data_IF_060712210686
#
_entry.id   IF_060712210686
#
_cell.length_a   1.000
_cell.length_b   1.000
_cell.length_c   1.000
_cell.angle_alpha   90.00
_cell.angle_beta   90.00
_cell.angle_gamma   90.00
#
_symmetry.space_group_name_H-M   'P 1'
#
loop_
_entity.id
_entity.type
_entity.pdbx_description
1 polymer ?
#
# COMPACT_ATOMS: atom_id res chain seq x y z
N UNK A 1 -8.43 -20.32 -10.59
CA UNK A 1 -7.30 -20.45 -9.77
C UNK A 1 -6.34 -20.15 -10.98
N UNK A 2 -5.34 -19.12 -10.63
CA UNK A 2 -4.66 -18.19 -11.28
C UNK A 2 -3.42 -17.86 -10.13
N UNK A 3 -2.09 -17.54 -10.51
CA UNK A 3 -0.88 -17.27 -10.26
C UNK A 3 -0.28 -15.87 -10.59
N UNK A 4 -0.19 -14.58 -9.98
CA UNK A 4 1.11 -13.40 -10.52
C UNK A 4 1.73 -13.24 -10.23
N UNK A 5 2.62 -12.68 -11.42
CA UNK A 5 4.14 -11.82 -10.80
C UNK A 5 4.03 -10.58 -10.88
N UNK A 6 5.30 -10.23 -10.25
CA UNK A 6 5.07 -8.80 -9.88
C UNK A 6 4.97 -8.45 -11.73
N UNK A 7 5.39 -8.63 -12.70
CA UNK A 7 5.06 -7.90 -14.25
C UNK A 7 4.18 -8.11 -14.80
N UNK A 8 3.14 -9.35 -14.60
CA UNK A 8 2.10 -9.37 -14.85
C UNK A 8 0.78 -8.23 -14.09
N UNK A 9 0.54 -7.94 -12.71
CA UNK A 9 0.32 -7.55 -12.13
C UNK A 9 0.26 -5.68 -12.97
N UNK A 10 -1.15 -5.36 -13.34
CA UNK A 10 -1.24 -3.99 -13.78
C UNK A 10 -0.54 -2.85 -12.88
N UNK A 11 0.02 -2.09 -13.33
CA UNK A 11 0.42 -0.85 -12.70
C UNK A 11 -0.87 0.02 -12.50
N UNK A 12 -1.07 0.49 -10.67
CA UNK A 12 -2.39 1.39 -10.16
C UNK A 12 -2.02 2.74 -10.28
N UNK A 13 -0.63 3.01 -9.52
CA UNK A 13 0.10 3.95 -9.30
C UNK A 13 1.44 3.98 -9.59
N UNK A 14 1.83 4.59 -10.45
CA UNK A 14 3.57 4.86 -10.73
C UNK A 14 4.34 6.42 -10.54
N UNK A 15 5.10 6.80 -9.60
CA UNK A 15 5.43 7.88 -10.16
C UNK A 15 6.54 8.18 -8.59
N UNK A 16 7.54 9.08 -8.39
CA UNK A 16 8.19 9.59 -7.26
C UNK A 16 8.39 8.62 -6.25
N UNK A 17 9.27 7.39 -6.75
CA UNK A 17 9.27 6.47 -6.34
C UNK A 17 8.30 5.56 -5.92
N UNK A 18 7.06 4.85 -6.41
CA UNK A 18 6.15 4.37 -5.94
C UNK A 18 6.09 3.99 -7.52
N UNK A 19 6.06 2.04 -7.20
CA UNK A 19 5.42 1.60 -8.34
C UNK A 19 4.60 0.36 -7.37
N UNK A 20 3.10 1.04 -7.29
CA UNK A 20 2.19 0.53 -7.25
C UNK A 20 1.26 -0.37 -7.89
N UNK A 21 1.16 -1.79 -8.04
CA UNK A 21 0.54 -2.67 -8.76
C UNK A 21 -0.76 -3.43 -7.90
N UNK A 22 -1.56 -3.38 -9.11
CA UNK A 22 -2.95 -3.95 -8.11
C UNK A 22 -3.58 -5.06 -9.20
N UNK A 23 -4.29 -5.74 -8.51
CA UNK A 23 -5.24 -6.67 -9.51
C UNK A 23 -6.75 -7.30 -8.97
N UNK A 24 -7.87 -7.12 -8.88
CA UNK A 24 -8.91 -7.45 -8.49
C UNK A 24 -9.31 -9.13 -8.26
N UNK A 25 -9.24 -9.72 -7.71
CA UNK A 25 -9.45 -11.43 -7.64
C UNK A 25 -10.75 -11.84 -6.97
N UNK A 26 -11.45 -12.14 -7.65
CA UNK A 26 -13.15 -11.91 -6.46
C UNK A 26 -13.09 -10.62 -5.82
N UNK A 27 -13.60 -10.59 -4.31
CA UNK A 27 -13.89 -9.82 -3.39
C UNK A 27 -12.31 -8.75 -3.16
N UNK A 28 -11.15 -9.65 -3.28
CA UNK A 28 -10.11 -9.05 -2.64
C UNK A 28 -9.33 -8.48 -3.76
N UNK A 29 -8.57 -7.90 -3.88
CA UNK A 29 -7.32 -7.47 -4.43
C UNK A 29 -6.23 -7.69 -3.97
N UNK A 30 -4.92 -8.66 -4.84
CA UNK A 30 -4.05 -8.55 -4.97
C UNK A 30 -3.03 -6.96 -4.98
N UNK A 31 -2.36 -6.10 -4.30
CA UNK A 31 -1.38 -5.48 -4.66
C UNK A 31 0.27 -6.04 -4.32
N UNK A 32 1.17 -5.44 -5.61
CA UNK A 32 2.22 -5.63 -5.12
C UNK A 32 3.02 -4.46 -5.16
N UNK A 33 3.99 -4.00 -4.08
CA UNK A 33 4.45 -2.26 -4.01
C UNK A 33 5.46 -2.67 -3.83
N UNK A 34 6.10 -1.60 -4.26
CA UNK A 34 7.57 -1.04 -4.35
C UNK A 34 7.65 0.09 -4.48
N UNK A 35 8.48 0.84 -2.98
CA UNK A 35 8.79 2.24 -2.70
C UNK A 35 10.27 2.23 -2.78
N UNK A 36 10.49 3.71 -3.19
CA UNK A 36 12.27 3.74 -3.43
C UNK A 36 11.99 4.52 -1.92
N UNK A 37 13.56 4.59 -1.20
CA UNK A 37 13.94 5.13 -0.11
C UNK A 37 13.65 6.73 -0.02
N UNK A 38 12.96 6.99 0.72
CA UNK A 38 12.24 8.85 1.21
C UNK A 38 10.79 8.56 0.50
N UNK A 39 10.10 7.93 -0.17
CA UNK A 39 8.78 7.70 -0.72
C UNK A 39 8.05 7.93 0.18
N UNK A 40 6.88 8.94 0.73
CA UNK A 40 6.03 9.32 1.23
C UNK A 40 4.77 9.54 1.21
N UNK A 41 3.73 8.31 0.87
CA UNK A 41 2.58 8.81 0.66
C UNK A 41 1.33 9.73 1.66
N UNK A 42 2.28 9.96 2.62
CA UNK A 42 1.18 10.99 3.13
C UNK A 42 0.54 12.00 2.42
N UNK A 43 1.16 12.80 1.50
CA UNK A 43 0.81 14.04 0.58
C UNK A 43 -0.42 13.17 -0.30
N UNK A 44 -0.33 12.35 -0.68
CA UNK A 44 -1.57 11.59 -1.55
C UNK A 44 -2.22 11.72 -0.75
N UNK A 45 -2.47 10.88 0.39
CA UNK A 45 -3.65 10.80 1.14
C UNK A 45 -4.54 11.84 1.61
N UNK A 46 -3.62 13.15 1.75
CA UNK A 46 -4.67 14.34 2.34
C UNK A 46 -6.34 14.44 1.63
N UNK A 47 -6.77 15.02 2.24
CA UNK A 47 -7.83 15.02 2.34
C UNK A 47 -9.28 13.76 1.91
N UNK A 48 -8.75 12.32 2.53
CA UNK A 48 -9.31 11.44 3.05
C UNK A 48 -9.52 11.41 4.10
N UNK A 49 -10.30 10.69 5.19
CA UNK A 49 -10.57 10.70 6.28
C UNK A 49 -9.35 10.72 7.22
N UNK A 50 -8.79 11.46 7.67
CA UNK A 50 -7.52 12.00 8.94
C UNK A 50 -6.38 12.22 8.16
N UNK A 51 -6.61 12.28 6.89
CA UNK A 51 -5.37 12.29 5.68
C UNK A 51 -5.00 10.71 6.00
N UNK A 52 -6.14 9.56 5.90
CA UNK A 52 -4.86 8.39 6.19
C UNK A 52 -6.02 7.44 4.98
N UNK A 53 -4.89 6.39 4.34
CA UNK A 53 -5.65 5.19 4.21
C UNK A 53 -6.63 5.02 4.90
N UNK A 54 -7.83 4.24 4.32
CA UNK A 54 -9.07 3.93 4.77
C UNK A 54 -9.62 2.69 4.68
N UNK A 55 -8.85 2.14 3.69
CA UNK A 55 -8.46 0.38 3.23
C UNK A 55 -7.66 -0.42 4.15
N UNK A 56 -8.42 -1.07 5.05
CA UNK A 56 -7.65 -2.43 5.90
C UNK A 56 -6.75 -3.25 4.72
N UNK A 57 -5.40 -3.68 5.19
CA UNK A 57 -4.45 -4.21 4.42
C UNK A 57 -4.04 -5.75 5.18
N UNK A 58 -3.92 -6.51 4.89
CA UNK A 58 -3.25 -7.83 5.11
C UNK A 58 -2.17 -7.72 4.11
N UNK A 59 -0.84 -9.04 4.86
CA UNK A 59 0.57 -8.67 3.81
C UNK A 59 1.91 -9.48 4.51
N UNK A 60 2.27 -8.89 3.70
CA UNK A 60 3.76 -9.68 3.93
C UNK A 60 5.28 -8.35 3.51
N UNK A 61 6.03 -8.47 4.41
CA UNK A 61 7.27 -7.05 3.82
C UNK A 61 7.98 -8.65 3.13
N UNK A 62 8.32 -8.17 1.73
CA UNK A 62 9.64 -8.93 1.17
C UNK A 62 11.13 -8.53 1.42
N UNK A 63 10.78 -6.89 1.63
CA UNK A 63 12.19 -6.28 1.55
C UNK A 63 12.11 -4.93 2.44
N UNK A 64 13.40 -4.73 2.88
CA UNK A 64 13.52 -3.18 3.77
C UNK A 64 12.85 -3.44 4.74
N UNK A 65 12.48 -1.54 4.87
CA UNK A 65 12.07 -1.32 6.33
C UNK A 65 10.52 -0.18 5.51
N UNK A 66 9.11 0.33 5.99
CA UNK A 66 8.19 0.20 5.64
C UNK A 66 7.81 1.02 7.52
N UNK A 67 7.75 2.34 7.31
CA UNK A 67 7.63 3.46 8.80
C UNK A 67 6.13 3.58 8.42
N UNK A 68 4.83 2.84 9.27
CA UNK A 68 3.34 3.29 9.48
C UNK A 68 2.63 4.47 10.18
N UNK A 69 2.68 5.65 9.48
CA UNK A 69 1.93 6.79 10.49
C UNK A 69 0.41 6.10 10.63
N UNK A 70 -0.08 5.95 12.24
CA UNK A 70 -1.22 6.08 12.52
C UNK A 70 -1.50 7.45 13.58
N UNK A 71 -2.89 7.11 13.84
CA UNK A 71 -3.08 8.57 15.05
C UNK A 71 -2.91 7.88 16.13
N UNK A 72 -2.34 6.53 16.73
CA UNK A 72 -1.82 6.55 17.92
C UNK A 72 -0.40 6.62 17.88
N UNK A 73 0.53 6.91 16.59
CA UNK A 73 1.87 6.74 16.70
C UNK A 73 2.05 6.53 15.34
N UNK A 74 3.93 6.50 15.18
CA UNK A 74 4.18 5.49 14.11
C UNK A 74 4.43 4.04 14.36
N UNK A 75 4.35 3.24 14.04
CA UNK A 75 5.68 1.96 13.96
C UNK A 75 5.82 1.66 12.50
N UNK A 76 7.45 0.65 13.01
CA UNK A 76 8.02 0.54 11.48
C UNK A 76 8.05 -0.73 11.36
N UNK A 77 7.82 -1.50 10.12
CA UNK A 77 7.71 -2.40 9.68
C UNK A 77 8.52 -3.06 8.74
N UNK A 78 9.76 -4.13 8.71
CA UNK A 78 10.79 -4.66 8.60
C UNK A 78 10.42 -6.42 7.59
N UNK A 79 11.39 -6.60 6.48
CA UNK A 79 11.21 -7.81 6.22
C UNK A 79 11.47 -8.71 6.75
N UNK A 80 10.87 -9.86 6.02
CA UNK A 80 10.09 -11.04 7.09
C UNK A 80 9.01 -11.17 7.86
N UNK A 81 8.20 -9.65 8.02
CA UNK A 81 7.42 -9.66 8.67
C UNK A 81 5.64 -9.60 8.13
N UNK A 82 4.90 -10.62 8.64
CA UNK A 82 3.64 -10.49 8.16
C UNK A 82 2.97 -9.55 8.85
N UNK A 83 1.61 -8.63 8.31
CA UNK A 83 0.83 -7.55 9.05
C UNK A 83 -0.51 -7.61 8.87
N UNK A 84 -1.09 -7.12 9.51
CA UNK A 84 -2.48 -6.16 9.62
C UNK A 84 -2.46 -5.00 9.71
N UNK A 85 -2.90 -4.11 8.71
CA UNK A 85 -2.84 -2.47 8.71
C UNK A 85 -4.08 -2.69 8.82
N UNK A 86 -4.73 -1.75 9.84
CA UNK A 86 -6.21 -1.65 10.02
C UNK A 86 -6.44 -0.11 9.49
N UNK A 87 -7.75 0.34 8.98
CA UNK A 87 -8.08 1.65 8.24
C UNK A 87 -7.64 2.62 9.61
N UNK A 88 -6.66 3.78 8.87
CA UNK A 88 -6.15 5.04 9.07
C UNK A 88 -4.99 4.56 9.95
N UNK A 89 -3.83 4.37 8.36
CA UNK A 89 -2.82 4.57 8.04
C UNK A 89 -1.98 5.02 6.68
N UNK A 90 -0.67 5.37 7.10
CA UNK A 90 -0.60 6.44 5.81
C UNK A 90 1.35 5.71 5.52
N UNK A 91 2.16 5.00 4.51
CA UNK A 91 2.95 3.98 4.53
C UNK A 91 4.18 5.37 4.40
N UNK A 92 5.35 5.41 4.63
CA UNK A 92 6.82 6.12 4.39
C UNK A 92 7.68 5.24 4.67
N UNK A 93 8.35 5.25 3.18
CA UNK A 93 9.53 3.95 3.06
C UNK A 93 10.82 4.64 3.51
N UNK A 94 11.19 3.81 4.68
CA UNK A 94 12.35 4.04 5.56
C UNK A 94 13.86 4.23 4.81
N UNK A 95 13.97 2.44 4.00
CA UNK A 95 14.70 2.21 2.85
C UNK A 95 13.87 1.99 1.54
N UNK A 96 14.37 1.34 0.50
CA UNK A 96 13.99 0.75 -0.81
C UNK A 96 13.25 -0.31 0.18
N UNK A 97 11.93 -0.61 -0.09
CA UNK A 97 11.13 -1.64 0.22
C UNK A 97 10.23 -2.05 -0.48
N UNK A 98 9.95 -3.26 -0.08
CA UNK A 98 8.84 -4.23 -1.25
C UNK A 98 8.08 -5.41 -0.04
N UNK A 99 6.62 -5.08 -0.96
CA UNK A 99 5.81 -5.76 -0.02
C UNK A 99 4.41 -6.64 -0.67
N UNK A 100 3.78 -7.24 -0.31
CA UNK A 100 2.73 -8.12 -0.94
C UNK A 100 1.49 -7.61 -0.36
N UNK A 101 0.41 -7.21 -0.33
CA UNK A 101 -0.91 -6.88 0.52
C UNK A 101 -2.18 -7.69 -0.35
N UNK A 102 -3.37 -7.47 0.60
CA UNK A 102 -4.39 -8.13 0.16
C UNK A 102 -5.42 -7.06 0.72
N UNK A 103 -6.23 -6.66 0.17
CA UNK A 103 -7.21 -5.83 0.43
C UNK A 103 -8.39 -5.76 0.15
N UNK A 104 -9.79 -5.15 0.45
CA UNK A 104 -10.97 -5.49 0.00
C UNK A 104 -10.88 -4.32 -1.48
N UNK A 105 -11.79 -5.04 -2.15
CA UNK A 105 -11.59 -4.36 -3.92
C UNK A 105 -12.12 -2.91 -3.57
N UNK A 106 -13.99 -3.03 -3.26
CA UNK A 106 -13.93 -1.44 -2.75
C UNK A 106 -13.43 -0.61 -2.02
N UNK A 107 -12.95 -0.70 -1.28
CA UNK A 107 -12.26 0.05 -0.18
C UNK A 107 -11.20 0.36 -0.73
N UNK A 108 -10.11 -0.27 -1.58
CA UNK A 108 -8.67 0.00 -2.31
C UNK A 108 -9.31 0.77 -3.63
N UNK A 109 -10.55 0.34 -3.96
CA UNK A 109 -10.82 1.42 -5.57
C UNK A 109 -11.21 2.87 -5.24
N UNK A 110 -11.73 2.98 -3.69
CA UNK A 110 -12.32 4.42 -3.25
C UNK A 110 -10.78 4.84 -3.10
N UNK A 111 -9.47 4.28 -1.94
CA UNK A 111 -8.49 5.25 -1.85
C UNK A 111 -7.50 5.27 -3.36
N UNK A 112 -7.55 4.58 -4.56
CA UNK A 112 -7.39 4.63 -5.32
C UNK A 112 -7.64 5.97 -6.50
N UNK A 113 -9.12 6.07 -6.45
CA UNK A 113 -9.63 7.25 -6.66
C UNK A 113 -9.17 8.36 -6.54
N UNK A 114 -8.87 8.68 -5.25
CA UNK A 114 -8.69 9.61 -4.75
C UNK A 114 -7.38 10.37 -5.03
N UNK A 115 -6.29 9.50 -5.12
CA UNK A 115 -4.90 9.43 -5.09
C UNK A 115 -4.56 9.57 -6.52
N UNK A 116 -5.67 8.97 -7.34
CA UNK A 116 -5.25 9.52 -9.07
C UNK A 116 -6.03 10.44 -9.14
N UNK A 117 -6.59 11.06 -8.71
CA UNK A 117 -7.22 12.45 -9.01
C UNK A 117 -8.74 12.10 -9.70
N UNK A 118 -9.55 11.47 -9.30
CA UNK A 118 -10.62 10.87 -9.81
C UNK A 118 -11.48 12.04 -9.14
#
# INVERSE_FOLDING_TARGET
MQSLTFEGIPVAVDGEGVDFRSQQLGEMSIAWVKLGAGADLRPALAGLPGDMCQCPHWGYMLSGQLRMHTSSGAQTYNAGEAFYWAAGHAPEAVTDCEYIDFSPTEELQTVLRHVTGG
#
